data_IF_464082727545
#
_entry.id   IF_464082727545
#
_cell.length_a   1.000
_cell.length_b   1.000
_cell.length_c   1.000
_cell.angle_alpha   90.00
_cell.angle_beta   90.00
_cell.angle_gamma   90.00
#
_symmetry.space_group_name_H-M   'P 1'
#
loop_
_entity.id
_entity.type
_entity.pdbx_description
1 polymer ?
#
# COMPACT_ATOMS: atom_id res chain seq x y z
N UNK A 1 -16.51 9.41 -63.03
CA UNK A 1 -15.93 9.13 -62.44
C UNK A 1 -16.45 8.36 -61.45
N UNK A 2 -16.28 7.33 -61.29
CA UNK A 2 -16.63 6.02 -59.99
C UNK A 2 -16.89 6.17 -58.40
N UNK A 3 -17.62 6.31 -58.20
CA UNK A 3 -18.09 6.28 -56.83
C UNK A 3 -17.65 5.10 -56.22
N UNK A 4 -16.87 5.25 -55.60
CA UNK A 4 -16.13 4.00 -54.43
C UNK A 4 -17.65 4.10 -53.00
N UNK A 5 -18.71 3.01 -53.56
CA UNK A 5 -19.76 3.25 -52.34
C UNK A 5 -18.61 2.04 -51.24
N UNK A 6 -18.53 3.02 -49.70
CA UNK A 6 -18.10 2.41 -48.82
C UNK A 6 -18.69 1.44 -47.90
N UNK A 7 -18.54 0.12 -48.41
CA UNK A 7 -19.25 -0.81 -47.64
C UNK A 7 -19.53 -0.25 -46.20
N UNK A 8 -20.90 -0.81 -45.50
CA UNK A 8 -21.04 -0.51 -43.86
C UNK A 8 -20.13 -1.44 -43.08
N UNK A 9 -19.53 -0.70 -42.08
CA UNK A 9 -18.49 -0.84 -41.16
C UNK A 9 -19.63 -1.98 -40.11
N UNK A 10 -18.92 -2.92 -40.25
CA UNK A 10 -19.16 -4.03 -39.75
C UNK A 10 -19.79 -4.17 -37.51
N UNK A 11 -21.15 -4.02 -37.73
CA UNK A 11 -21.49 -3.67 -36.29
C UNK A 11 -21.01 -4.79 -35.41
N UNK A 12 -20.01 -4.15 -34.13
CA UNK A 12 -19.29 -5.14 -33.09
C UNK A 12 -20.44 -5.79 -32.47
N UNK A 13 -19.95 -7.26 -32.45
CA UNK A 13 -21.43 -7.94 -31.07
C UNK A 13 -20.90 -7.44 -29.90
N UNK A 14 -21.64 -6.68 -29.26
CA UNK A 14 -21.60 -6.35 -27.61
C UNK A 14 -22.25 -7.38 -26.74
N UNK A 15 -21.61 -7.97 -25.84
CA UNK A 15 -21.78 -8.41 -24.59
C UNK A 15 -22.25 -7.70 -23.25
N UNK A 16 -23.67 -8.07 -23.06
CA UNK A 16 -23.92 -8.06 -21.63
C UNK A 16 -22.77 -7.66 -20.44
N UNK A 17 -23.02 -6.83 -19.34
CA UNK A 17 -21.89 -6.75 -18.63
C UNK A 17 -22.14 -8.14 -18.02
N UNK A 18 -23.52 -8.16 -17.69
CA UNK A 18 -23.20 -9.35 -16.80
C UNK A 18 -23.02 -10.36 -16.75
N UNK A 19 -23.18 -11.22 -18.20
CA UNK A 19 -22.73 -12.48 -19.05
C UNK A 19 -21.17 -12.10 -19.05
N UNK A 20 -20.72 -11.15 -19.17
CA UNK A 20 -18.93 -11.15 -19.19
C UNK A 20 -18.71 -11.54 -17.82
N UNK A 21 -19.20 -10.89 -16.79
CA UNK A 21 -19.06 -11.11 -15.67
C UNK A 21 -18.85 -12.27 -14.83
N UNK A 22 -19.91 -13.52 -15.54
CA UNK A 22 -20.25 -14.69 -15.29
C UNK A 22 -19.06 -15.23 -15.72
N UNK A 23 -19.11 -15.36 -16.96
CA UNK A 23 -17.84 -15.80 -17.67
C UNK A 23 -16.73 -16.06 -17.03
N UNK A 24 -16.30 -14.79 -16.96
CA UNK A 24 -14.70 -14.33 -16.24
C UNK A 24 -14.83 -14.96 -14.69
N UNK A 25 -15.99 -14.73 -13.96
CA UNK A 25 -16.15 -15.79 -12.56
C UNK A 25 -15.97 -17.36 -12.58
N UNK A 26 -16.32 -17.98 -13.98
CA UNK A 26 -15.94 -19.23 -13.93
C UNK A 26 -14.83 -19.87 -14.23
N UNK A 27 -14.38 -18.72 -14.80
CA UNK A 27 -12.86 -18.42 -15.48
C UNK A 27 -11.84 -18.38 -14.35
N UNK A 28 -12.29 -18.66 -13.35
CA UNK A 28 -11.59 -18.09 -11.77
C UNK A 28 -11.47 -19.64 -10.94
N UNK A 29 -11.77 -20.43 -11.28
CA UNK A 29 -12.08 -21.30 -10.59
C UNK A 29 -11.19 -22.21 -10.69
N UNK A 30 -10.86 -23.00 -9.52
CA UNK A 30 -9.62 -23.98 -9.80
C UNK A 30 -9.58 -25.01 -10.79
N UNK A 31 -9.08 -25.66 -11.84
CA UNK A 31 -8.81 -26.16 -12.86
C UNK A 31 -9.46 -26.09 -13.77
N UNK A 32 -10.67 -24.61 -13.98
CA UNK A 32 -10.99 -24.49 -15.10
C UNK A 32 -10.25 -23.84 -16.65
N UNK A 33 -10.18 -24.63 -17.48
CA UNK A 33 -9.47 -24.33 -18.56
C UNK A 33 -11.07 -22.92 -19.70
N UNK A 34 -10.12 -22.10 -20.02
CA UNK A 34 -10.91 -20.73 -20.60
C UNK A 34 -11.30 -21.26 -21.50
N UNK A 35 -10.39 -22.35 -22.45
CA UNK A 35 -11.34 -22.65 -23.62
C UNK A 35 -12.52 -23.38 -23.64
N UNK A 36 -12.57 -24.35 -22.37
CA UNK A 36 -13.76 -25.13 -21.94
C UNK A 36 -14.61 -24.31 -22.29
N UNK A 37 -14.57 -23.25 -21.24
CA UNK A 37 -15.38 -22.09 -20.62
C UNK A 37 -15.91 -20.97 -22.11
N UNK A 38 -15.10 -20.50 -22.24
CA UNK A 38 -15.11 -19.90 -23.85
C UNK A 38 -16.10 -20.82 -24.71
N UNK A 39 -15.74 -22.24 -25.27
CA UNK A 39 -16.46 -23.08 -26.10
C UNK A 39 -18.57 -23.56 -25.15
N UNK A 40 -18.47 -24.03 -24.42
CA UNK A 40 -19.91 -24.05 -23.19
C UNK A 40 -20.80 -22.55 -23.34
N UNK A 41 -19.92 -21.13 -23.70
CA UNK A 41 -20.91 -20.05 -23.49
C UNK A 41 -20.39 -19.86 -25.03
N UNK A 42 -19.92 -20.39 -26.16
CA UNK A 42 -19.64 -19.75 -27.53
C UNK A 42 -19.34 -18.61 -27.84
N UNK A 43 -18.43 -18.09 -27.11
CA UNK A 43 -17.50 -17.15 -27.23
C UNK A 43 -16.02 -17.40 -27.65
N UNK A 44 -15.32 -16.27 -28.08
CA UNK A 44 -14.14 -16.60 -28.29
C UNK A 44 -13.16 -16.58 -27.48
N UNK A 45 -12.09 -17.99 -27.34
CA UNK A 45 -10.98 -17.94 -26.40
C UNK A 45 -10.08 -16.30 -26.14
N UNK A 46 -9.95 -15.59 -27.23
CA UNK A 46 -9.12 -14.70 -27.22
C UNK A 46 -9.96 -13.45 -26.19
N UNK A 47 -11.21 -13.47 -26.65
CA UNK A 47 -11.66 -12.17 -25.93
C UNK A 47 -12.13 -12.86 -24.86
N UNK A 48 -12.19 -13.75 -23.93
CA UNK A 48 -12.33 -14.25 -22.96
C UNK A 48 -10.91 -14.06 -22.52
N UNK A 49 -9.80 -14.47 -22.57
CA UNK A 49 -8.57 -13.90 -22.51
C UNK A 49 -8.30 -12.20 -22.14
N UNK A 50 -8.93 -11.33 -23.31
CA UNK A 50 -8.55 -10.18 -22.83
C UNK A 50 -9.67 -9.48 -21.57
N UNK A 51 -11.06 -10.14 -21.45
CA UNK A 51 -11.34 -9.78 -20.24
C UNK A 51 -11.10 -10.45 -18.98
N UNK A 52 -10.84 -11.55 -18.51
CA UNK A 52 -10.12 -11.50 -17.88
C UNK A 52 -8.75 -10.97 -17.25
N UNK A 53 -8.24 -10.49 -18.07
CA UNK A 53 -7.04 -9.83 -17.82
C UNK A 53 -7.38 -8.49 -16.93
N UNK A 54 -8.40 -7.85 -18.06
CA UNK A 54 -9.21 -6.66 -17.40
C UNK A 54 -9.79 -6.61 -16.15
N UNK A 55 -10.21 -7.85 -15.63
CA UNK A 55 -10.63 -7.64 -14.34
C UNK A 55 -9.93 -8.36 -13.27
N UNK A 56 -8.75 -8.81 -13.85
CA UNK A 56 -7.75 -8.75 -12.76
C UNK A 56 -6.63 -7.44 -12.49
N UNK A 57 -6.99 -6.52 -13.34
CA UNK A 57 -6.50 -5.18 -13.58
C UNK A 57 -7.44 -4.22 -12.54
N UNK A 58 -8.99 -4.18 -12.74
CA UNK A 58 -9.81 -4.07 -12.29
C UNK A 58 -9.76 -4.43 -10.89
N UNK A 59 -9.26 -5.24 -10.16
CA UNK A 59 -9.49 -6.19 -9.06
C UNK A 59 -8.05 -6.04 -8.40
N UNK A 60 -7.01 -5.58 -8.62
CA UNK A 60 -5.22 -5.08 -8.39
C UNK A 60 -6.38 -3.85 -7.23
N UNK A 61 -5.90 -3.57 -5.82
CA UNK A 61 -5.94 -2.93 -5.37
C UNK A 61 -4.91 -2.13 -5.64
N UNK A 62 -4.15 -1.02 -5.70
CA UNK A 62 -3.53 -0.33 -5.51
C UNK A 62 -2.32 -0.66 -4.88
N UNK A 63 -1.05 -1.06 -4.67
CA UNK A 63 0.04 -1.70 -3.67
C UNK A 63 -0.20 -0.43 -2.85
N UNK A 64 -0.42 -0.93 -1.62
CA UNK A 64 -1.33 0.14 -0.26
C UNK A 64 0.26 0.12 0.49
N UNK A 65 0.64 1.35 0.99
CA UNK A 65 1.55 1.57 1.50
C UNK A 65 1.38 1.43 2.88
N UNK A 66 2.38 0.71 3.72
CA UNK A 66 1.80 -0.19 4.75
C UNK A 66 3.41 1.27 5.70
N UNK A 67 2.37 1.91 6.58
CA UNK A 67 3.80 2.61 7.44
C UNK A 67 3.91 1.46 8.60
N UNK A 68 5.47 1.45 7.95
CA UNK A 68 6.43 0.61 9.10
C UNK A 68 7.41 1.50 10.34
N UNK A 69 6.59 1.22 11.24
CA UNK A 69 7.07 2.00 12.47
C UNK A 69 8.77 1.38 12.94
N UNK A 70 9.35 2.48 12.89
CA UNK A 70 11.26 2.15 12.35
C UNK A 70 11.53 2.02 14.60
N UNK A 71 12.17 1.91 15.36
CA UNK A 71 12.38 1.56 16.05
C UNK A 71 13.41 3.10 17.00
N UNK A 72 12.81 3.78 17.44
CA UNK A 72 13.31 5.45 18.26
C UNK A 72 14.93 4.91 18.36
N UNK A 73 15.96 5.70 17.36
CA UNK A 73 17.24 5.39 16.92
C UNK A 73 17.57 6.22 18.90
N UNK A 74 18.51 5.43 18.75
CA UNK A 74 19.23 6.22 20.72
C UNK A 74 19.36 7.27 19.89
N UNK A 75 18.69 8.49 20.45
CA UNK A 75 19.03 9.89 20.47
C UNK A 75 20.69 9.73 21.21
N UNK A 76 21.86 10.31 20.40
CA UNK A 76 23.08 11.17 20.78
C UNK A 76 22.33 12.60 21.01
N UNK A 77 21.76 12.14 21.73
CA UNK A 77 21.18 13.85 22.16
C UNK A 77 21.77 14.31 23.27
N UNK A 78 21.50 15.65 22.82
CA UNK A 78 22.45 16.67 24.04
C UNK A 78 22.38 16.44 25.25
N UNK A 79 23.30 16.42 26.01
CA UNK A 79 23.07 15.96 27.60
C UNK A 79 22.97 17.22 27.93
N UNK A 80 22.57 17.67 29.02
CA UNK A 80 22.43 18.66 30.05
C UNK A 80 23.53 18.06 31.37
N UNK A 81 24.63 19.12 31.51
CA UNK A 81 25.56 19.17 32.44
C UNK A 81 25.53 19.69 33.37
N UNK A 82 25.39 19.32 34.77
CA UNK A 82 25.16 19.71 35.88
C UNK A 82 26.18 19.92 36.92
N UNK A 83 26.98 21.01 37.01
CA UNK A 83 28.06 20.88 38.14
C UNK A 83 27.61 21.32 39.74
N UNK A 84 27.77 20.59 40.52
CA UNK A 84 27.67 20.46 41.63
C UNK A 84 29.18 20.79 42.66
N UNK A 85 29.13 21.58 43.32
CA UNK A 85 30.26 21.95 44.47
C UNK A 85 29.81 22.32 45.84
N UNK A 86 29.96 21.00 46.65
CA UNK A 86 29.69 21.69 48.48
C UNK A 86 30.82 21.18 49.05
N UNK A 87 31.63 22.63 49.41
CA UNK A 87 33.15 22.47 50.07
C UNK A 87 33.80 21.44 48.95
N UNK A 88 35.00 20.45 49.81
CA UNK A 88 35.49 19.43 48.96
C UNK A 88 34.83 18.55 47.54
N UNK A 89 33.43 18.27 47.83
CA UNK A 89 32.97 17.40 47.29
C UNK A 89 32.39 18.10 45.96
N UNK A 90 33.35 17.48 44.51
CA UNK A 90 32.15 17.77 43.58
C UNK A 90 31.29 16.94 42.91
N UNK A 91 30.55 17.14 42.26
CA UNK A 91 29.86 15.92 41.45
C UNK A 91 29.35 16.54 40.63
N UNK A 92 29.14 15.77 39.42
CA UNK A 92 28.79 16.23 37.72
C UNK A 92 27.70 15.07 37.73
N UNK A 93 26.81 15.86 36.99
CA UNK A 93 25.49 15.03 36.56
C UNK A 93 24.97 15.72 35.19
N UNK A 94 25.13 14.04 34.19
CA UNK A 94 24.35 14.38 33.21
C UNK A 94 23.22 13.93 32.83
N UNK A 95 22.51 14.43 32.44
CA UNK A 95 20.86 14.46 31.52
C UNK A 95 21.03 14.62 30.47
N UNK A 96 19.87 13.44 30.09
CA UNK A 96 19.04 13.44 28.33
C UNK A 96 18.76 14.41 28.39
N UNK A 97 18.69 15.61 27.37
CA UNK A 97 17.65 16.56 27.06
C UNK A 97 16.31 16.26 26.91
N UNK A 98 16.13 14.73 26.23
CA UNK A 98 14.98 14.41 26.31
C UNK A 98 13.79 14.22 27.81
N UNK A 99 14.64 14.42 28.62
CA UNK A 99 14.18 13.92 30.28
C UNK A 99 14.65 15.07 30.86
N UNK A 100 14.41 16.40 30.35
CA UNK A 100 14.85 17.95 30.77
C UNK A 100 13.94 18.31 32.13
N UNK A 101 12.60 17.86 32.03
CA UNK A 101 11.17 17.69 33.39
C UNK A 101 11.76 17.50 34.45
N UNK A 102 12.30 15.98 33.97
CA UNK A 102 12.78 15.12 35.39
C UNK A 102 13.99 15.72 35.68
N UNK A 103 14.78 16.52 35.36
CA UNK A 103 16.21 17.11 35.69
C UNK A 103 15.50 18.24 36.27
N UNK A 104 14.54 19.02 36.07
CA UNK A 104 14.19 20.44 36.95
C UNK A 104 13.47 19.65 38.23
N UNK A 105 12.89 18.43 38.11
CA UNK A 105 12.40 18.50 39.57
C UNK A 105 13.03 18.11 40.42
N UNK A 106 14.18 17.30 39.95
CA UNK A 106 15.18 16.85 40.80
C UNK A 106 16.16 17.86 41.42
N UNK A 107 16.09 18.96 40.64
CA UNK A 107 16.90 19.74 41.08
C UNK A 107 16.35 20.72 42.13
N UNK A 108 15.26 21.15 41.78
CA UNK A 108 14.33 21.49 42.88
C UNK A 108 14.07 21.45 44.41
N UNK A 109 13.90 19.76 44.30
CA UNK A 109 14.15 18.76 45.37
C UNK A 109 15.45 19.16 46.25
N UNK A 110 16.54 19.14 45.47
CA UNK A 110 17.89 19.22 46.15
C UNK A 110 18.03 20.88 46.67
N UNK A 111 17.18 21.83 46.18
CA UNK A 111 17.12 23.22 46.49
C UNK A 111 16.61 23.81 47.06
N UNK A 112 15.74 22.44 48.42
CA UNK A 112 14.64 22.66 49.49
C UNK A 112 15.71 22.57 50.09
#
# INVERSE_FOLDING_TARGET
>A
MSKTELAPVPKRRSYPKALKAQIVAECGQPGASIAAVALSHGVNANLLHKWVRQAKRQNSVAPAFVPVALPAAPSTGRHIEIRLSRGPVQATVQWPVSEASACVTWLREWLR
#
